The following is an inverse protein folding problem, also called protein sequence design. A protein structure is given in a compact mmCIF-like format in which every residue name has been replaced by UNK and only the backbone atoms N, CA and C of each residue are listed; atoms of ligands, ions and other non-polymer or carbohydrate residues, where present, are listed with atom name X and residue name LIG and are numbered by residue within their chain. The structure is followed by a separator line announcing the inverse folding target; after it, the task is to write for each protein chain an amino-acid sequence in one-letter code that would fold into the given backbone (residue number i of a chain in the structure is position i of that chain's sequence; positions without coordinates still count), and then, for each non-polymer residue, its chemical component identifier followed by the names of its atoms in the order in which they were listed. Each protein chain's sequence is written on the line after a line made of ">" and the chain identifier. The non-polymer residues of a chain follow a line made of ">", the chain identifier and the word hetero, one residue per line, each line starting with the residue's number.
data_IF_870666173701
#
_entry.id   IF_870666173701
#
_cell.length_a   1.000
_cell.length_b   1.000
_cell.length_c   1.000
_cell.angle_alpha   90.00
_cell.angle_beta   90.00
_cell.angle_gamma   90.00
#
_symmetry.space_group_name_H-M   'P 1'
#
loop_
_entity.id
_entity.type
_entity.pdbx_description
1 polymer ?
#
# COMPACT_ATOMS: atom_id res chain seq x y z
N UNK A 1 -3.83 -14.86 10.83
CA UNK A 1 -4.69 -14.56 10.12
C UNK A 1 -6.60 -14.66 10.36
N UNK A 2 -7.18 -14.59 9.70
CA UNK A 2 -8.33 -14.73 9.74
C UNK A 2 -9.11 -15.80 9.02
N UNK A 3 -7.82 -17.05 8.32
CA UNK A 3 -8.23 -17.78 7.18
C UNK A 3 -7.40 -18.71 8.58
N UNK A 4 -6.71 -18.48 9.20
CA UNK A 4 -6.00 -19.63 10.14
C UNK A 4 -6.76 -19.90 11.28
N UNK A 5 -8.03 -18.44 12.02
CA UNK A 5 -8.52 -18.69 12.96
C UNK A 5 -10.01 -19.32 12.48
N UNK A 6 -10.51 -19.31 11.29
CA UNK A 6 -11.51 -19.70 10.36
C UNK A 6 -11.43 -21.43 10.06
N UNK A 7 -10.33 -21.84 10.31
CA UNK A 7 -9.87 -23.43 10.19
C UNK A 7 -9.84 -23.92 11.12
N UNK A 8 -9.52 -23.02 12.16
CA UNK A 8 -8.61 -24.11 13.68
C UNK A 8 -9.82 -23.60 14.99
N UNK A 9 -11.25 -22.77 14.84
CA UNK A 9 -11.89 -21.87 15.23
C UNK A 9 -12.01 -23.01 16.73
N UNK A 10 -12.16 -23.94 16.72
CA UNK A 10 -12.46 -25.49 17.53
C UNK A 10 -11.49 -25.15 18.67
N UNK A 11 -10.09 -24.81 18.35
CA UNK A 11 -9.21 -24.84 18.92
C UNK A 11 -9.00 -23.58 19.86
N UNK A 12 -9.65 -22.96 19.67
CA UNK A 12 -9.86 -21.19 20.12
C UNK A 12 -10.85 -21.36 21.58
N UNK A 13 -11.08 -20.70 22.40
CA UNK A 13 -11.83 -20.08 23.46
C UNK A 13 -13.27 -19.63 23.15
N UNK A 14 -14.05 -19.54 23.30
CA UNK A 14 -15.46 -18.56 22.15
C UNK A 14 -15.27 -17.22 23.82
N UNK A 15 -15.32 -16.40 23.54
CA UNK A 15 -15.04 -15.37 24.27
C UNK A 15 -16.66 -14.68 24.47
N UNK A 16 -17.55 -14.91 24.44
CA UNK A 16 -18.72 -13.48 24.14
C UNK A 16 -19.28 -13.90 25.27
N UNK A 17 -19.06 -14.75 26.62
CA UNK A 17 -19.39 -14.99 28.01
C UNK A 17 -18.52 -14.59 28.57
N UNK A 18 -16.93 -13.37 28.30
CA UNK A 18 -16.22 -13.56 29.16
C UNK A 18 -15.97 -11.41 28.51
N UNK A 19 -16.35 -11.25 27.72
CA UNK A 19 -16.11 -9.95 27.29
C UNK A 19 -17.00 -8.44 28.22
N UNK A 20 -18.24 -9.14 28.46
CA UNK A 20 -18.76 -8.44 29.36
C UNK A 20 -18.16 -8.02 30.62
N UNK A 21 -17.58 -9.67 31.60
CA UNK A 21 -17.04 -8.92 33.19
C UNK A 21 -15.88 -8.57 32.82
N UNK A 22 -14.79 -9.34 31.81
CA UNK A 22 -13.30 -9.32 32.12
C UNK A 22 -12.58 -7.92 30.88
N UNK A 23 -13.72 -7.72 29.45
CA UNK A 23 -13.26 -6.40 28.98
C UNK A 23 -13.76 -5.87 28.28
N UNK A 24 -14.21 -4.70 29.36
CA UNK A 24 -15.59 -3.89 29.10
C UNK A 24 -15.32 -2.69 28.09
N UNK A 25 -13.76 -2.97 28.35
CA UNK A 25 -13.53 -1.61 27.19
C UNK A 25 -13.30 -1.91 25.37
N UNK A 26 -13.31 -3.45 25.50
CA UNK A 26 -13.42 -4.42 23.90
C UNK A 26 -15.37 -4.00 23.85
N UNK A 27 -15.91 -4.44 24.52
CA UNK A 27 -17.44 -4.47 24.49
C UNK A 27 -17.41 -2.59 24.05
N UNK A 28 -17.18 -1.69 25.26
CA UNK A 28 -17.98 -0.57 24.46
C UNK A 28 -17.11 0.02 22.95
N UNK A 29 -15.47 -0.68 22.66
CA UNK A 29 -15.36 -0.43 21.49
C UNK A 29 -16.28 -0.68 20.66
N UNK A 30 -16.60 -2.20 20.72
CA UNK A 30 -17.44 -2.82 19.60
C UNK A 30 -19.04 -2.15 19.70
N UNK A 31 -19.16 -1.34 20.57
CA UNK A 31 -20.58 -0.59 20.35
C UNK A 31 -20.23 0.52 19.75
N UNK A 32 -19.14 1.07 19.46
CA UNK A 32 -18.32 2.04 18.57
C UNK A 32 -18.83 1.52 16.48
N UNK A 33 -18.74 0.09 16.36
CA UNK A 33 -18.45 -0.34 14.78
C UNK A 33 -18.73 -1.67 15.51
N UNK A 34 -19.82 -1.31 14.54
CA UNK A 34 -20.87 -2.89 14.12
C UNK A 34 -19.57 -3.88 13.44
N UNK A 35 -19.36 -3.35 12.05
CA UNK A 35 -18.20 -4.26 11.71
C UNK A 35 -17.41 -5.09 12.42
N UNK A 36 -16.68 -4.76 13.31
CA UNK A 36 -15.66 -5.22 14.14
C UNK A 36 -16.27 -6.84 14.47
N UNK A 37 -17.48 -6.64 15.77
CA UNK A 37 -17.24 -7.66 16.46
C UNK A 37 -18.00 -8.77 15.14
N UNK A 38 -18.95 -8.53 13.95
CA UNK A 38 -19.13 -9.66 12.66
C UNK A 38 -18.26 -9.93 12.35
N UNK A 39 -16.87 -8.96 12.19
CA UNK A 39 -15.74 -9.56 11.38
C UNK A 39 -14.21 -10.89 12.16
N UNK A 40 -14.64 -10.80 13.72
CA UNK A 40 -14.18 -11.19 14.47
C UNK A 40 -15.42 -12.73 14.93
N UNK A 41 -16.28 -12.82 14.15
CA UNK A 41 -17.18 -14.09 14.35
C UNK A 41 -16.38 -15.11 13.41
N UNK A 42 -16.30 -16.48 14.33
CA UNK A 42 -16.28 -18.20 13.97
C UNK A 42 -17.24 -18.15 13.16
N UNK A 43 -16.99 -19.70 12.05
CA UNK A 43 -18.08 -20.41 11.31
C UNK A 43 -19.10 -20.20 12.39
N UNK A 44 -19.06 -20.52 13.70
CA UNK A 44 -20.24 -21.41 14.60
C UNK A 44 -20.49 -19.69 15.51
N UNK A 45 -20.48 -18.71 14.52
CA UNK A 45 -21.02 -17.14 15.33
C UNK A 45 -20.32 -16.91 16.19
N UNK A 46 -19.30 -17.40 17.28
CA UNK A 46 -19.17 -16.61 18.17
C UNK A 46 -17.69 -16.16 18.10
N UNK A 47 -17.11 -15.30 19.06
CA UNK A 47 -15.82 -14.04 19.09
C UNK A 47 -14.98 -15.35 19.73
N UNK A 48 -13.95 -15.24 18.88
CA UNK A 48 -12.93 -16.06 19.22
C UNK A 48 -11.37 -15.53 19.27
N UNK A 49 -11.44 -14.28 18.59
CA UNK A 49 -10.09 -13.31 18.77
C UNK A 49 -10.83 -11.65 19.38
N UNK A 50 -9.69 -11.25 19.84
CA UNK A 50 -9.85 -10.11 20.27
C UNK A 50 -9.45 -8.99 18.88
N UNK A 51 -9.71 -8.26 18.67
CA UNK A 51 -9.58 -7.07 17.60
C UNK A 51 -8.42 -6.25 17.95
N UNK A 52 -7.32 -6.10 16.66
CA UNK A 52 -6.14 -5.20 16.83
C UNK A 52 -7.18 -3.97 15.32
N UNK A 53 -7.19 -2.90 16.35
CA UNK A 53 -7.59 -1.83 15.82
C UNK A 53 -6.71 -0.51 16.37
N UNK A 54 -6.11 0.18 15.40
CA UNK A 54 -5.32 1.43 15.00
C UNK A 54 -5.93 2.38 14.49
N UNK A 55 -6.56 3.79 15.39
CA UNK A 55 -6.96 4.57 14.49
C UNK A 55 -6.29 5.78 14.10
N UNK A 56 -4.38 5.24 14.47
CA UNK A 56 -3.57 6.16 13.76
C UNK A 56 -3.37 6.93 12.53
N UNK A 57 -3.46 7.84 12.14
CA UNK A 57 -3.08 8.16 10.63
C UNK A 57 -2.06 7.50 9.92
N UNK A 58 -1.04 7.61 10.61
CA UNK A 58 -0.06 6.77 9.81
C UNK A 58 -0.18 5.39 9.70
N UNK A 59 -1.34 4.86 10.13
CA UNK A 59 -1.80 3.53 9.81
C UNK A 59 -2.80 3.23 8.71
N UNK A 60 -3.23 4.54 8.58
CA UNK A 60 -4.70 4.62 7.75
C UNK A 60 -4.08 4.62 6.53
N UNK A 61 -2.66 5.12 6.32
CA UNK A 61 -2.16 5.29 5.00
C UNK A 61 -1.00 4.51 4.57
N UNK A 62 -1.29 3.31 4.16
CA UNK A 62 -0.43 2.49 3.75
C UNK A 62 0.68 2.64 3.06
N UNK A 63 1.00 3.61 1.89
CA UNK A 63 2.21 4.33 1.49
C UNK A 63 2.18 4.84 0.88
N UNK A 64 3.37 5.68 0.88
CA UNK A 64 3.75 7.32 0.54
C UNK A 64 4.61 7.36 -0.89
N UNK A 65 3.85 8.54 -1.45
CA UNK A 65 5.15 8.72 -2.67
C UNK A 65 6.10 9.91 -1.88
N UNK A 66 7.59 9.74 -2.17
CA UNK A 66 8.51 10.05 -2.05
C UNK A 66 9.43 11.12 -3.11
N UNK A 67 9.38 12.24 -3.51
CA UNK A 67 10.26 13.19 -4.37
C UNK A 67 11.08 13.43 -3.70
N UNK A 68 12.78 13.31 -4.30
CA UNK A 68 13.61 14.16 -3.92
C UNK A 68 13.74 16.04 -4.52
N UNK A 69 13.01 16.37 -3.34
CA UNK A 69 12.73 17.97 -3.60
C UNK A 69 14.47 18.91 -4.22
N UNK A 70 15.25 17.98 -3.19
CA UNK A 70 16.42 18.65 -3.99
C UNK A 70 16.87 18.27 -5.08
N UNK A 71 16.44 17.75 -5.89
CA UNK A 71 16.96 17.18 -7.37
C UNK A 71 15.74 17.75 -7.91
N UNK A 72 14.42 18.36 -7.81
CA UNK A 72 14.06 19.03 -8.77
C UNK A 72 14.70 20.45 -8.29
N UNK A 73 14.75 20.77 -7.57
CA UNK A 73 15.10 22.55 -6.88
C UNK A 73 16.41 22.88 -8.33
N UNK A 74 17.23 21.44 -8.00
CA UNK A 74 18.62 21.84 -8.52
C UNK A 74 18.45 22.10 -10.13
N UNK A 75 17.62 20.57 -10.90
CA UNK A 75 17.16 20.85 -12.20
C UNK A 75 16.06 21.70 -12.43
N UNK A 76 15.78 23.37 -11.23
CA UNK A 76 14.67 24.02 -11.46
C UNK A 76 13.39 23.34 -12.37
N UNK A 77 12.74 22.16 -11.53
CA UNK A 77 12.03 21.30 -12.58
C UNK A 77 11.01 21.59 -11.16
N UNK A 78 9.45 21.65 -11.79
CA UNK A 78 8.55 21.82 -10.72
C UNK A 78 7.45 20.34 -10.25
N UNK A 79 7.00 20.40 -8.81
CA UNK A 79 6.88 18.78 -8.64
C UNK A 79 5.15 18.25 -9.84
N UNK A 80 5.79 17.50 -10.17
CA UNK A 80 4.99 16.52 -10.95
C UNK A 80 3.34 16.38 -10.91
N UNK A 81 2.60 16.61 -10.91
CA UNK A 81 0.70 16.72 -10.80
C UNK A 81 0.43 15.31 -11.35
N UNK A 82 0.67 15.30 -12.72
CA UNK A 82 0.14 13.71 -13.32
C UNK A 82 1.48 12.97 -13.57
N UNK A 83 0.79 11.58 -13.73
CA UNK A 83 2.00 10.36 -14.63
C UNK A 83 2.81 11.02 -15.73
N UNK A 84 2.38 11.94 -16.51
CA UNK A 84 3.24 12.12 -17.71
C UNK A 84 4.31 13.21 -17.67
N UNK A 85 3.97 14.21 -16.00
CA UNK A 85 4.91 15.45 -15.97
C UNK A 85 5.99 14.45 -14.87
N UNK A 86 5.47 13.45 -14.45
CA UNK A 86 6.09 12.36 -13.51
C UNK A 86 7.36 11.52 -14.34
N UNK A 87 6.76 11.13 -15.80
CA UNK A 87 7.72 10.91 -16.22
C UNK A 87 8.51 11.57 -16.68
N UNK A 88 8.29 12.88 -17.34
CA UNK A 88 9.43 13.75 -17.56
C UNK A 88 10.58 13.93 -16.73
N UNK A 89 10.09 14.28 -15.49
CA UNK A 89 10.79 14.63 -14.25
C UNK A 89 11.84 13.20 -14.17
N UNK A 90 11.44 11.64 -13.86
CA UNK A 90 12.48 10.94 -13.44
C UNK A 90 13.26 10.96 -14.70
N UNK A 91 12.87 11.23 -16.58
CA UNK A 91 14.04 11.67 -16.97
C UNK A 91 15.31 12.12 -16.88
N UNK A 92 14.62 13.71 -16.26
CA UNK A 92 15.42 14.46 -16.23
C UNK A 92 16.51 13.98 -15.02
N UNK A 93 15.97 13.47 -13.87
CA UNK A 93 16.29 12.62 -12.66
C UNK A 93 17.81 11.96 -13.71
N UNK A 94 17.92 10.91 -14.90
CA UNK A 94 18.59 9.78 -15.30
C UNK A 94 19.78 10.68 -15.42
N UNK A 95 19.15 11.81 -16.66
CA UNK A 95 19.76 12.18 -17.50
C UNK A 95 20.77 13.71 -17.24
N UNK A 96 20.39 14.29 -15.86
CA UNK A 96 21.09 15.68 -16.24
C UNK A 96 21.84 15.89 -14.46
N UNK A 97 22.55 14.34 -13.74
CA UNK A 97 22.91 14.66 -12.87
C UNK A 97 22.29 15.47 -11.36
N UNK A 98 21.58 15.00 -10.93
CA UNK A 98 20.72 15.74 -9.79
C UNK A 98 21.41 15.93 -8.98
N UNK A 99 22.59 14.77 -8.38
CA UNK A 99 23.19 14.75 -7.62
C UNK A 99 24.33 15.25 -7.47
N UNK A 100 24.50 16.04 -8.53
CA UNK A 100 25.88 16.74 -9.78
C UNK A 100 27.37 16.12 -9.11
N UNK A 101 27.65 14.95 -8.93
CA UNK A 101 28.85 13.74 -8.58
C UNK A 101 29.19 13.89 -10.34
N UNK A 102 28.92 14.52 -11.22
CA UNK A 102 29.45 14.30 -13.08
C UNK A 102 29.84 13.03 -13.29
N UNK A 103 28.54 11.72 -12.68
CA UNK A 103 28.12 10.94 -13.20
C UNK A 103 26.62 10.59 -13.63
N UNK A 104 26.24 9.57 -14.18
CA UNK A 104 25.18 9.23 -14.25
C UNK A 104 25.03 7.71 -14.04
N UNK A 105 24.76 8.19 -12.83
CA UNK A 105 24.72 6.80 -11.69
C UNK A 105 23.12 6.91 -11.23
N UNK A 106 22.00 7.83 -11.43
CA UNK A 106 20.47 8.14 -10.57
C UNK A 106 20.34 6.71 -11.07
N UNK A 107 19.33 6.19 -9.47
CA UNK A 107 18.00 5.36 -10.17
C UNK A 107 17.08 6.68 -10.03
N UNK A 108 16.00 6.85 -11.01
CA UNK A 108 15.08 7.71 -10.66
C UNK A 108 13.76 7.60 -10.11
N UNK A 109 13.49 5.95 -10.31
CA UNK A 109 12.28 6.01 -9.09
C UNK A 109 12.78 4.54 -8.49
N UNK A 110 12.57 4.18 -7.26
CA UNK A 110 12.68 2.77 -6.51
C UNK A 110 11.36 2.51 -5.89
N UNK A 111 11.46 1.28 -5.57
CA UNK A 111 10.09 0.82 -4.81
C UNK A 111 10.79 -0.48 -4.25
N UNK A 112 10.09 -1.00 -3.12
CA UNK A 112 9.99 -2.25 -2.55
C UNK A 112 8.54 -2.87 -2.52
N UNK A 113 8.79 -4.41 -3.62
CA UNK A 113 8.01 -5.21 -3.69
C UNK A 113 7.91 -6.20 -2.29
N UNK A 114 8.55 -5.56 -1.39
CA UNK A 114 8.49 -6.70 -0.02
C UNK A 114 7.69 -6.51 1.33
N UNK A 115 7.28 -7.38 2.12
CA UNK A 115 6.31 -6.99 3.35
C UNK A 115 6.84 -5.79 3.93
N UNK A 116 6.06 -4.87 4.20
CA UNK A 116 6.20 -3.78 5.23
C UNK A 116 5.26 -2.47 4.53
N UNK A 117 6.05 -1.27 5.13
CA UNK A 117 5.04 0.02 5.40
C UNK A 117 5.94 1.22 3.88
N UNK A 118 6.50 0.05 3.19
CA UNK A 118 6.88 0.90 1.82
C UNK A 118 6.45 0.23 0.55
N UNK A 119 5.14 -0.21 0.56
CA UNK A 119 4.31 -0.09 -0.92
C UNK A 119 4.16 0.88 -1.30
N UNK A 120 4.92 1.64 -2.13
CA UNK A 120 5.01 2.78 -2.91
C UNK A 120 3.90 2.55 -4.36
N UNK A 121 4.23 1.38 -5.06
CA UNK A 121 3.57 1.18 -6.45
C UNK A 121 1.90 0.97 -6.45
N UNK A 122 1.48 1.00 -5.44
CA UNK A 122 -0.17 0.99 -5.45
C UNK A 122 -0.74 2.38 -5.47
N UNK A 123 -0.04 3.23 -4.58
CA UNK A 123 -0.24 4.92 -5.20
C UNK A 123 -0.89 5.13 -6.71
N UNK A 124 0.28 4.92 -7.03
CA UNK A 124 0.26 5.10 -8.83
C UNK A 124 -1.15 4.43 -9.38
N UNK A 125 -1.39 3.34 -8.96
CA UNK A 125 -2.90 3.13 -9.55
C UNK A 125 -4.11 3.97 -9.58
N UNK A 126 -3.92 4.22 -8.19
CA UNK A 126 -4.89 5.94 -8.32
C UNK A 126 -4.67 7.38 -9.04
N UNK A 127 -3.43 7.73 -9.32
CA UNK A 127 -3.80 8.51 -10.43
C UNK A 127 -4.23 7.62 -12.22
N UNK A 128 -4.72 6.65 -11.77
CA UNK A 128 -5.70 6.04 -13.06
C UNK A 128 -6.88 5.90 -12.85
N UNK A 129 -7.18 5.76 -12.15
CA UNK A 129 -8.47 6.02 -10.88
C UNK A 129 -8.81 4.38 -10.73
N UNK A 130 -7.84 3.79 -10.30
CA UNK A 130 -8.24 2.76 -9.61
C UNK A 130 -7.70 2.50 -8.29
N UNK A 131 -8.61 2.36 -7.08
CA UNK A 131 -8.08 1.76 -6.05
C UNK A 131 -7.26 0.78 -6.06
N UNK A 132 -6.02 0.33 -5.55
CA UNK A 132 -5.75 -0.85 -5.39
C UNK A 132 -4.81 -1.44 -3.90
N UNK A 133 -4.69 -2.73 -3.54
CA UNK A 133 -4.19 -3.28 -2.77
C UNK A 133 -3.94 -4.69 -2.45
N UNK A 134 -3.39 -5.13 -1.66
CA UNK A 134 -2.70 -6.64 -1.72
C UNK A 134 -4.15 -7.51 -2.17
N UNK A 135 -5.27 -7.68 -2.13
CA UNK A 135 -6.12 -8.80 -2.44
C UNK A 135 -6.61 -7.92 -3.67
N UNK A 136 -6.22 -7.33 -4.11
CA UNK A 136 -6.94 -6.62 -5.37
C UNK A 136 -8.43 -6.36 -5.49
N UNK A 137 -8.97 -5.93 -4.37
CA UNK A 137 -10.29 -5.99 -4.49
C UNK A 137 -10.40 -4.32 -3.39
N UNK A 138 -11.43 -3.88 -3.77
CA UNK A 138 -12.12 -2.24 -3.09
C UNK A 138 -13.78 -2.51 -3.03
N UNK A 139 -14.09 -1.75 -2.62
CA UNK A 139 -15.72 -1.36 -2.38
C UNK A 139 -16.06 0.22 -3.40
N UNK A 140 -16.82 -0.20 -4.48
CA UNK A 140 -17.57 1.39 -5.16
C UNK A 140 -18.86 1.30 -5.26
N UNK A 141 -19.70 2.32 -4.46
CA UNK A 141 -21.03 2.65 -4.44
C UNK A 141 -21.27 0.90 -3.96
N UNK A 142 -20.55 0.45 -2.80
CA UNK A 142 -21.78 -0.06 -2.25
C UNK A 142 -21.18 -2.09 -2.65
N UNK A 143 -20.31 -2.15 -3.89
CA UNK A 143 -20.05 -2.75 -5.08
C UNK A 143 -19.02 -3.36 -4.39
N UNK A 144 -18.53 -4.73 -4.74
CA UNK A 144 -17.08 -4.54 -4.51
C UNK A 144 -16.76 -5.08 -6.08
N UNK A 145 -15.45 -4.43 -5.93
CA UNK A 145 -14.93 -4.16 -7.32
C UNK A 145 -13.27 -5.32 -7.55
N UNK A 146 -13.06 -6.14 -8.50
CA UNK A 146 -11.71 -6.70 -8.67
C UNK A 146 -10.83 -5.62 -9.25
N UNK A 147 -9.98 -5.09 -8.63
CA UNK A 147 -9.28 -3.94 -9.13
C UNK A 147 -8.43 -4.50 -10.52
N UNK A 148 -7.81 -5.67 -10.84
CA UNK A 148 -7.17 -6.26 -11.89
C UNK A 148 -8.16 -6.23 -12.71
N UNK A 149 -9.31 -5.53 -13.07
CA UNK A 149 -10.62 -5.88 -14.11
C UNK A 149 -10.83 -4.61 -14.67
N UNK A 150 -10.29 -3.48 -13.99
CA UNK A 150 -10.43 -1.96 -14.30
C UNK A 150 -9.64 -1.83 -15.66
N UNK A 151 -9.94 -0.71 -16.47
CA UNK A 151 -9.48 -0.38 -17.51
C UNK A 151 -7.79 0.47 -16.95
N UNK A 152 -8.35 1.36 -15.79
CA UNK A 152 -7.18 1.94 -15.12
C UNK A 152 -5.65 1.27 -14.61
N UNK A 153 -6.02 -0.39 -13.92
CA UNK A 153 -5.29 -1.12 -13.58
C UNK A 153 -4.33 -1.54 -15.08
N UNK A 154 -5.16 -1.99 -15.77
CA UNK A 154 -4.01 -1.67 -17.01
C UNK A 154 -3.40 -0.54 -17.82
N UNK A 155 -3.85 0.06 -17.97
CA UNK A 155 -3.33 1.55 -18.15
C UNK A 155 -2.06 1.91 -17.23
N UNK A 156 -2.39 1.10 -15.92
CA UNK A 156 -1.22 1.24 -14.98
C UNK A 156 0.29 0.65 -15.35
N UNK A 157 -0.40 -0.19 -15.87
CA UNK A 157 0.72 -1.34 -15.97
C UNK A 157 1.13 -1.48 -16.75
N UNK A 158 0.72 -0.74 -18.40
CA UNK A 158 1.52 0.13 -19.30
C UNK A 158 2.36 1.21 -19.20
N UNK A 159 2.15 1.76 -18.45
CA UNK A 159 2.57 3.26 -17.89
C UNK A 159 3.74 2.61 -16.75
N UNK A 160 3.78 2.36 -16.09
CA UNK A 160 4.83 1.20 -15.43
C UNK A 160 6.06 0.08 -16.21
N UNK A 161 5.38 -0.29 -17.28
CA UNK A 161 6.31 -1.24 -18.02
C UNK A 161 7.30 -0.68 -18.97
N UNK A 162 6.12 1.17 -19.36
CA UNK A 162 7.24 1.81 -20.13
C UNK A 162 8.13 2.55 -19.43
N UNK A 163 7.83 3.19 -18.67
CA UNK A 163 8.80 3.16 -17.57
C UNK A 163 10.10 2.67 -16.79
N UNK A 164 10.19 1.53 -16.68
CA UNK A 164 11.35 0.01 -16.35
C UNK A 164 11.56 -0.06 -17.84
N UNK A 165 11.29 -0.49 -19.22
CA UNK A 165 11.94 -0.29 -20.54
C UNK A 165 12.76 0.72 -20.87
N UNK A 166 12.47 2.37 -20.18
CA UNK A 166 13.16 3.37 -20.60
C UNK A 166 14.24 3.43 -19.60
N UNK A 167 14.37 2.37 -18.56
CA UNK A 167 15.58 2.52 -17.89
C UNK A 167 14.99 3.65 -16.47
N UNK A 168 13.81 4.22 -16.24
CA UNK A 168 13.36 5.10 -15.02
C UNK A 168 12.82 4.40 -14.26
N UNK A 169 13.02 3.16 -13.69
CA UNK A 169 12.47 2.41 -12.76
C UNK A 169 13.97 1.34 -12.63
N UNK A 170 14.65 1.22 -11.53
CA UNK A 170 15.25 0.30 -10.66
C UNK A 170 15.20 -1.02 -11.44
N UNK A 171 16.11 -1.28 -12.09
CA UNK A 171 16.58 -2.85 -12.36
C UNK A 171 16.42 -3.71 -11.85
N UNK A 172 17.00 -3.38 -10.74
CA UNK A 172 17.02 -4.48 -9.22
C UNK A 172 15.44 -4.49 -8.70
N UNK A 173 14.36 -3.41 -8.64
CA UNK A 173 13.54 -3.32 -7.79
C UNK A 173 12.94 -5.11 -7.56
N UNK A 174 13.02 -5.85 -7.93
CA UNK A 174 12.12 -7.03 -7.86
C UNK A 174 12.69 -7.78 -7.27
N UNK A 175 14.18 -7.75 -7.11
CA UNK A 175 15.22 -8.58 -5.62
C UNK A 175 15.82 -7.96 -4.93
N UNK A 176 15.93 -6.40 -4.37
CA UNK A 176 15.94 -5.61 -3.45
C UNK A 176 15.54 -6.19 -2.34
N UNK A 177 16.84 -6.36 -1.37
CA UNK A 177 16.44 -6.96 0.11
C UNK A 177 16.23 -6.01 0.80
N UNK A 178 15.15 -5.25 1.28
CA UNK A 178 14.98 -4.13 2.62
C UNK A 178 16.32 -3.73 3.52
N UNK A 179 17.21 -4.18 3.59
CA UNK A 179 18.42 -3.72 3.55
C UNK A 179 18.98 -2.66 2.36
N UNK A 180 18.74 -3.25 1.06
CA UNK A 180 19.91 -2.75 0.07
C UNK A 180 18.53 -1.66 -0.26
N UNK A 181 17.20 -1.69 -0.38
CA UNK A 181 16.24 -0.41 -0.49
C UNK A 181 16.58 0.43 0.64
N UNK A 182 17.42 0.47 1.78
CA UNK A 182 17.05 1.68 2.71
C UNK A 182 18.38 2.49 2.86
N UNK A 183 19.64 1.97 1.83
CA UNK A 183 20.66 1.97 1.64
C UNK A 183 21.08 3.28 0.81
#
# INVERSE_FOLDING_TARGET
>A
GNIDMTRNYEQLVALDDYLEEYAPNVTAFFDTRDDYPQALRAPDGKIRALPNGDETSANMIDSLFWINQNWLDRLSLDMPETPEELKEVLIAFRDQDPNGDGLQNEIPFTFQDAWGWARSIENLFGAFGVLENDDHVFTRDGEVIFSAREQGYYDTLIYLNDLYREGLIDKDVFTLSSDQYAA
#
